data_IF_615105778058
#
_entry.id   IF_615105778058
#
_cell.length_a   1.000
_cell.length_b   1.000
_cell.length_c   1.000
_cell.angle_alpha   90.00
_cell.angle_beta   90.00
_cell.angle_gamma   90.00
#
_symmetry.space_group_name_H-M   'P 1'
#
loop_
_entity.id
_entity.type
_entity.pdbx_description
1 polymer ?
#
# COMPACT_ATOMS: atom_id res chain seq x y z
N UNK A 1 55.91 -1.54 2.56
CA UNK A 1 56.36 -1.47 3.88
C UNK A 1 55.59 -0.40 4.37
N UNK A 2 54.80 -0.29 5.58
CA UNK A 2 54.63 1.20 6.01
C UNK A 2 53.81 1.96 5.74
N UNK A 3 53.34 3.14 6.14
CA UNK A 3 52.57 3.16 7.89
C UNK A 3 52.88 4.54 8.24
N UNK A 4 51.11 5.30 8.89
CA UNK A 4 50.98 6.37 9.46
C UNK A 4 50.11 7.13 9.19
N UNK A 5 49.00 7.27 9.99
CA UNK A 5 48.81 8.24 11.56
C UNK A 5 49.37 9.83 11.64
N UNK A 6 48.67 10.58 12.57
CA UNK A 6 48.95 12.23 12.99
C UNK A 6 47.35 13.27 12.29
N UNK A 7 46.82 13.37 12.94
CA UNK A 7 46.64 14.11 14.67
C UNK A 7 47.34 15.79 14.91
N UNK A 8 46.94 16.80 15.71
CA UNK A 8 46.92 17.66 16.04
C UNK A 8 47.48 18.97 15.21
N UNK A 9 47.24 19.98 16.13
CA UNK A 9 46.67 21.01 17.45
C UNK A 9 47.26 21.96 17.83
N UNK A 10 45.93 22.94 17.99
CA UNK A 10 46.27 24.06 19.23
C UNK A 10 47.20 25.99 19.06
N UNK A 11 46.52 26.59 19.32
CA UNK A 11 47.30 27.98 19.74
C UNK A 11 46.92 29.15 19.38
N UNK A 12 46.83 30.69 20.22
CA UNK A 12 47.00 30.46 21.50
C UNK A 12 47.17 32.56 21.70
N UNK A 13 46.45 32.95 22.62
CA UNK A 13 46.64 34.42 23.46
C UNK A 13 47.47 35.62 22.77
N UNK A 14 47.15 36.87 23.45
CA UNK A 14 46.39 37.47 24.71
C UNK A 14 46.37 39.06 24.71
N UNK A 15 45.53 39.72 24.65
CA UNK A 15 45.59 41.05 25.84
C UNK A 15 46.58 42.17 26.00
N UNK A 16 45.94 43.56 26.07
CA UNK A 16 45.20 43.77 27.68
C UNK A 16 44.13 44.60 27.96
N UNK A 17 44.05 44.77 28.83
CA UNK A 17 42.83 45.82 30.27
C UNK A 17 43.46 47.50 30.25
N UNK A 18 42.50 48.37 30.77
CA UNK A 18 41.83 48.07 32.01
C UNK A 18 40.61 49.22 31.91
N UNK A 19 39.59 49.47 32.34
CA UNK A 19 39.36 49.31 33.84
C UNK A 19 38.39 50.77 34.67
N UNK A 20 37.58 51.22 35.55
CA UNK A 20 36.16 50.55 35.75
C UNK A 20 35.06 51.82 36.48
N UNK A 21 33.56 51.29 36.40
CA UNK A 21 32.83 52.58 37.26
C UNK A 21 31.45 52.05 37.56
N UNK A 22 30.79 51.86 38.60
CA UNK A 22 29.53 51.34 39.30
C UNK A 22 29.12 52.92 40.25
N UNK A 23 28.27 52.63 40.84
CA UNK A 23 26.94 51.14 41.67
C UNK A 23 25.29 51.84 41.65
N UNK A 24 24.17 51.28 41.27
CA UNK A 24 22.68 52.23 42.17
C UNK A 24 22.22 51.02 41.91
N UNK A 25 20.64 50.91 42.78
CA UNK A 25 19.50 50.01 43.23
C UNK A 25 18.25 50.66 42.70
N UNK A 26 17.07 50.04 42.48
CA UNK A 26 15.78 50.70 42.56
C UNK A 26 14.46 49.40 42.69
N UNK A 27 14.00 49.95 43.60
CA UNK A 27 12.52 48.97 44.34
C UNK A 27 11.64 49.54 43.49
N UNK A 28 10.60 47.98 43.92
CA UNK A 28 9.19 47.59 43.12
C UNK A 28 8.75 47.50 44.19
N UNK A 29 7.94 48.86 44.80
CA UNK A 29 6.66 49.03 45.68
C UNK A 29 5.65 50.23 45.54
N UNK A 30 4.58 50.46 45.97
CA UNK A 30 3.53 49.96 45.62
C UNK A 30 2.37 51.44 45.54
N UNK A 31 1.32 51.18 44.69
CA UNK A 31 0.31 51.98 43.95
C UNK A 31 -1.45 51.46 44.65
N UNK A 32 -2.71 52.30 44.36
CA UNK A 32 -3.46 51.33 45.74
C UNK A 32 -4.23 50.84 45.52
N UNK A 33 -5.03 49.93 46.43
CA UNK A 33 -5.99 49.22 46.26
C UNK A 33 -7.05 50.12 46.67
N UNK A 34 -8.01 50.39 45.85
CA UNK A 34 -9.23 51.36 45.98
C UNK A 34 -10.14 49.96 45.87
N UNK A 35 -10.75 50.21 46.97
CA UNK A 35 -12.58 49.26 47.30
C UNK A 35 -13.21 49.88 47.30
N UNK A 36 -13.74 49.81 46.18
CA UNK A 36 -15.13 50.32 45.57
C UNK A 36 -16.47 49.38 46.06
N UNK A 37 -16.82 49.67 47.52
CA UNK A 37 -18.35 48.99 47.96
C UNK A 37 -19.25 49.48 46.04
N UNK A 38 -20.01 48.64 45.56
CA UNK A 38 -20.76 49.08 44.58
C UNK A 38 -22.25 48.34 45.50
N UNK A 39 -22.99 48.91 45.44
CA UNK A 39 -24.49 48.51 45.70
C UNK A 39 -25.23 47.84 44.74
N UNK A 40 -25.40 46.66 45.20
CA UNK A 40 -25.97 45.75 43.90
C UNK A 40 -27.26 46.27 42.91
N UNK A 41 -27.31 46.52 42.31
CA UNK A 41 -27.86 47.25 41.13
C UNK A 41 -29.32 45.62 41.66
N UNK A 42 -30.74 46.48 40.62
CA UNK A 42 -31.56 45.25 41.07
C UNK A 42 -31.62 44.45 39.66
N UNK A 43 -32.19 43.17 39.77
CA UNK A 43 -32.01 42.21 38.79
C UNK A 43 -33.26 42.29 38.01
N UNK A 44 -32.18 42.52 36.72
CA UNK A 44 -32.56 42.35 35.39
C UNK A 44 -33.28 40.99 35.18
N UNK A 45 -34.29 41.35 35.06
CA UNK A 45 -35.58 40.13 34.40
C UNK A 45 -34.68 39.71 32.79
N UNK A 46 -33.64 38.62 32.51
CA UNK A 46 -33.44 38.57 31.59
C UNK A 46 -33.55 37.31 31.08
N UNK A 47 -35.12 37.83 30.26
CA UNK A 47 -35.54 36.98 29.39
C UNK A 47 -34.96 36.14 28.56
N UNK A 48 -34.05 35.03 29.17
CA UNK A 48 -33.19 33.98 28.13
C UNK A 48 -34.01 33.10 27.24
N UNK A 49 -34.83 33.53 26.00
CA UNK A 49 -34.60 31.96 25.06
C UNK A 49 -34.07 31.47 25.34
N UNK A 50 -34.35 30.69 25.85
CA UNK A 50 -33.76 29.25 25.72
C UNK A 50 -33.78 28.44 24.58
N UNK A 51 -32.59 28.77 23.87
CA UNK A 51 -32.26 27.83 22.43
C UNK A 51 -32.39 26.54 23.22
N UNK A 52 -33.05 25.67 23.21
CA UNK A 52 -33.18 24.18 22.87
C UNK A 52 -31.68 23.59 22.23
N UNK A 53 -30.82 23.20 22.89
CA UNK A 53 -30.19 22.88 23.07
C UNK A 53 -29.80 21.59 21.52
N UNK A 54 -29.54 22.28 20.47
CA UNK A 54 -29.60 21.41 19.75
C UNK A 54 -28.87 20.08 20.25
N UNK A 55 -29.59 18.72 20.00
CA UNK A 55 -28.52 17.36 20.26
C UNK A 55 -27.54 17.67 19.06
N UNK A 56 -26.32 17.98 19.42
CA UNK A 56 -25.37 17.63 18.88
C UNK A 56 -24.99 16.47 17.71
N UNK A 57 -24.71 17.47 16.40
CA UNK A 57 -24.93 16.72 15.39
C UNK A 57 -24.14 15.15 16.11
N UNK A 58 -24.83 13.99 15.16
CA UNK A 58 -24.52 12.66 15.25
C UNK A 58 -23.31 12.51 15.25
N UNK A 59 -22.27 12.36 15.92
CA UNK A 59 -20.75 12.76 16.07
C UNK A 59 -20.47 11.71 14.32
N UNK A 60 -19.62 12.14 13.78
CA UNK A 60 -19.17 11.79 12.20
C UNK A 60 -18.80 10.95 12.66
N UNK A 61 -19.09 9.96 11.75
CA UNK A 61 -18.69 8.10 11.84
C UNK A 61 -17.31 8.22 11.81
N UNK A 62 -16.23 7.70 12.70
CA UNK A 62 -14.72 8.24 12.71
C UNK A 62 -14.53 7.86 11.18
N UNK A 63 -13.65 8.30 10.62
CA UNK A 63 -12.94 8.55 9.35
C UNK A 63 -12.78 7.26 8.86
N UNK A 64 -13.30 6.22 7.52
CA UNK A 64 -13.30 5.15 7.55
C UNK A 64 -11.53 5.32 7.36
N UNK A 65 -11.34 3.99 8.04
CA UNK A 65 -10.05 4.05 7.74
C UNK A 65 -9.62 3.70 6.25
N UNK A 66 -8.62 4.88 5.35
CA UNK A 66 -8.20 4.61 4.58
C UNK A 66 -7.74 2.82 4.28
N UNK A 67 -8.05 1.80 3.64
CA UNK A 67 -7.77 0.30 3.48
C UNK A 67 -6.42 0.19 3.87
N UNK A 68 -6.70 -0.23 5.13
CA UNK A 68 -5.17 -0.54 6.08
C UNK A 68 -4.48 -0.15 5.43
N UNK A 69 -3.45 0.55 6.09
CA UNK A 69 -1.92 0.33 4.97
C UNK A 69 -1.34 -0.95 4.93
N UNK A 70 -0.92 -1.97 5.49
CA UNK A 70 -0.89 -2.98 5.33
C UNK A 70 -1.37 -3.89 4.02
N UNK A 71 -2.71 -3.61 3.90
CA UNK A 71 -3.78 -4.27 2.66
C UNK A 71 -3.10 -3.25 1.25
N UNK A 72 -2.75 -2.16 1.00
CA UNK A 72 -2.67 -1.21 0.49
C UNK A 72 -1.26 -1.72 -0.27
N UNK A 73 -0.41 -1.98 0.66
CA UNK A 73 0.81 -2.80 -0.04
C UNK A 73 0.63 -4.23 -0.95
N UNK A 74 -0.57 -5.29 -0.03
CA UNK A 74 -0.41 -6.56 -0.65
C UNK A 74 -1.33 -5.97 -1.56
N UNK A 75 -2.21 -5.41 -1.98
CA UNK A 75 -3.20 -5.37 -3.29
C UNK A 75 -1.82 -4.99 -4.16
N UNK A 76 -1.21 -3.78 -3.86
CA UNK A 76 -0.22 -3.47 -4.94
C UNK A 76 0.77 -4.77 -5.56
N UNK A 77 1.50 -5.30 -4.54
CA UNK A 77 2.33 -6.77 -4.66
C UNK A 77 1.29 -7.41 -5.91
N UNK A 78 0.17 -7.73 -5.30
CA UNK A 78 -0.82 -8.69 -6.66
C UNK A 78 -0.68 -7.47 -7.89
N UNK A 79 -0.80 -6.38 -7.99
CA UNK A 79 -1.51 -5.96 -9.05
C UNK A 79 -0.18 -5.60 -10.33
N UNK A 80 1.32 -5.78 -9.26
CA UNK A 80 2.40 -5.50 -10.16
C UNK A 80 2.61 -7.11 -10.53
N UNK A 81 2.15 -8.17 -9.82
CA UNK A 81 2.02 -9.47 -10.61
C UNK A 81 1.12 -9.64 -11.42
N UNK A 82 0.03 -9.11 -11.39
CA UNK A 82 -1.22 -8.95 -12.73
C UNK A 82 -0.42 -8.49 -13.84
N UNK A 83 0.46 -7.17 -13.52
CA UNK A 83 1.00 -6.17 -14.60
C UNK A 83 2.13 -6.76 -14.96
N UNK A 84 2.53 -8.27 -15.13
CA UNK A 84 4.00 -9.18 -14.65
C UNK A 84 4.84 -8.17 -14.49
N UNK A 85 4.58 -7.07 -13.94
CA UNK A 85 6.25 -5.73 -13.45
C UNK A 85 6.56 -6.59 -12.08
N UNK A 86 7.28 -7.80 -12.49
CA UNK A 86 7.82 -8.72 -10.90
C UNK A 86 8.89 -7.68 -10.78
N UNK A 87 9.49 -6.95 -11.36
CA UNK A 87 10.50 -6.26 -10.43
C UNK A 87 9.69 -5.08 -9.13
N UNK A 88 8.47 -4.67 -9.68
CA UNK A 88 7.78 -4.29 -8.88
C UNK A 88 7.38 -5.15 -7.87
N UNK A 89 6.83 -6.18 -8.05
CA UNK A 89 6.64 -7.01 -7.00
C UNK A 89 7.71 -7.85 -6.08
N UNK A 90 8.66 -7.88 -6.62
CA UNK A 90 10.08 -7.78 -6.12
C UNK A 90 10.48 -6.90 -4.83
N UNK A 91 10.60 -5.66 -5.38
CA UNK A 91 10.53 -4.61 -4.32
C UNK A 91 9.86 -4.45 -3.32
N UNK A 92 8.36 -4.69 -3.39
CA UNK A 92 7.20 -4.94 -2.36
C UNK A 92 7.02 -6.08 -1.59
N UNK A 93 7.85 -6.99 -1.92
CA UNK A 93 7.94 -8.53 -1.33
C UNK A 93 8.43 -9.39 -1.73
N UNK A 94 8.88 -10.17 -2.83
CA UNK A 94 9.40 -11.32 -3.53
C UNK A 94 10.36 -11.35 -2.92
N UNK A 95 11.74 -10.38 -2.35
CA UNK A 95 12.65 -10.44 -1.91
C UNK A 95 12.93 -10.95 -0.33
N UNK A 96 11.98 -11.00 -0.13
CA UNK A 96 11.61 -11.82 1.24
C UNK A 96 11.16 -13.11 1.33
N UNK A 97 10.50 -13.36 0.03
CA UNK A 97 9.01 -14.56 -0.45
C UNK A 97 10.02 -15.47 -1.08
N UNK A 98 11.59 -15.31 -1.77
CA UNK A 98 12.27 -16.44 -2.54
C UNK A 98 13.45 -16.10 -2.39
N UNK A 99 14.69 -17.17 -3.10
CA UNK A 99 15.47 -17.08 -2.82
C UNK A 99 16.52 -16.08 -4.00
N UNK A 100 15.62 -16.10 -5.16
CA UNK A 100 15.82 -15.30 -5.95
C UNK A 100 15.14 -14.70 -6.91
N UNK A 101 15.26 -13.56 -7.81
CA UNK A 101 14.57 -12.85 -8.59
C UNK A 101 13.81 -13.81 -9.66
N UNK A 102 14.76 -14.38 -10.27
CA UNK A 102 14.25 -15.68 -10.74
C UNK A 102 13.31 -16.41 -10.72
N UNK A 103 13.99 -16.89 -9.55
CA UNK A 103 12.91 -18.35 -8.86
C UNK A 103 11.72 -17.95 -8.66
N UNK A 104 11.50 -16.14 -7.88
CA UNK A 104 10.38 -15.77 -7.88
C UNK A 104 9.58 -15.40 -8.93
N UNK A 105 10.23 -14.79 -10.35
CA UNK A 105 9.02 -14.56 -11.11
C UNK A 105 9.06 -16.08 -12.23
N UNK A 106 9.48 -17.07 -11.82
CA UNK A 106 9.39 -18.62 -12.50
C UNK A 106 7.74 -18.56 -11.78
N UNK A 107 7.60 -18.90 -10.74
CA UNK A 107 6.00 -18.94 -10.11
C UNK A 107 4.83 -18.27 -10.19
N UNK A 108 4.95 -17.35 -11.54
CA UNK A 108 4.38 -16.70 -11.84
C UNK A 108 3.88 -16.74 -13.15
N UNK A 109 4.94 -17.69 -14.02
CA UNK A 109 4.93 -17.52 -15.50
C UNK A 109 3.96 -18.82 -15.70
N UNK A 110 3.33 -19.04 -14.84
CA UNK A 110 1.54 -20.29 -15.55
C UNK A 110 0.36 -19.34 -14.74
N UNK A 111 0.79 -18.31 -14.48
CA UNK A 111 -0.40 -17.61 -13.98
C UNK A 111 -0.52 -16.75 -15.00
N UNK A 112 -2.22 -16.59 -14.98
CA UNK A 112 -2.88 -15.85 -16.17
C UNK A 112 -3.38 -14.19 -15.21
N UNK A 113 -3.68 -14.73 -13.98
CA UNK A 113 -4.26 -13.34 -13.54
C UNK A 113 -4.58 -13.88 -12.13
N UNK A 114 -4.11 -13.04 -10.92
CA UNK A 114 -4.30 -13.38 -9.66
C UNK A 114 -5.57 -12.46 -8.95
N UNK A 115 -6.94 -12.95 -8.87
CA UNK A 115 -7.86 -11.90 -7.82
C UNK A 115 -7.41 -12.45 -6.60
N UNK A 116 -7.52 -11.60 -5.63
CA UNK A 116 -7.10 -11.05 -4.45
C UNK A 116 -8.24 -10.57 -3.70
N UNK A 117 -8.65 -11.30 -2.63
CA UNK A 117 -9.81 -11.02 -1.96
C UNK A 117 -8.90 -10.47 -0.28
N UNK A 118 -9.05 -9.36 0.33
CA UNK A 118 -8.71 -9.24 1.43
C UNK A 118 -9.53 -9.44 2.59
N UNK A 119 -9.83 -10.39 3.28
CA UNK A 119 -10.68 -10.86 4.49
C UNK A 119 -10.45 -10.21 5.89
N UNK A 120 -9.32 -9.69 6.10
CA UNK A 120 -9.15 -8.90 7.22
C UNK A 120 -7.34 -8.26 7.57
N UNK A 121 -7.60 -6.96 8.23
CA UNK A 121 -6.54 -6.38 8.28
C UNK A 121 -6.14 -6.97 10.44
N UNK A 122 -5.19 -7.15 11.03
CA UNK A 122 -5.00 -6.87 12.49
C UNK A 122 -3.16 -6.46 12.59
N UNK A 123 -3.59 -5.10 12.97
CA UNK A 123 -2.34 -4.33 12.78
C UNK A 123 -1.34 -4.67 12.03
N UNK A 124 -0.42 -5.54 11.55
CA UNK A 124 0.46 -5.33 10.72
C UNK A 124 0.15 -6.67 9.48
N UNK A 125 -0.26 -7.59 10.12
CA UNK A 125 -1.00 -9.20 9.23
C UNK A 125 -2.04 -9.08 8.47
N UNK A 126 -2.29 -8.90 7.28
CA UNK A 126 -3.08 -8.94 6.60
C UNK A 126 -3.86 -10.62 6.22
N UNK A 127 -4.88 -10.70 6.68
CA UNK A 127 -5.75 -12.28 6.07
C UNK A 127 -6.40 -11.90 4.58
N UNK A 128 -5.90 -13.02 3.80
CA UNK A 128 -6.41 -12.94 2.29
C UNK A 128 -6.78 -14.33 1.99
N UNK A 129 -7.63 -14.28 1.03
CA UNK A 129 -7.89 -15.55 -0.34
C UNK A 129 -7.34 -15.11 -1.64
N UNK A 130 -6.66 -15.77 -2.64
CA UNK A 130 -6.80 -15.78 -3.98
C UNK A 130 -7.38 -16.71 -4.72
N UNK A 131 -7.68 -16.39 -5.78
CA UNK A 131 -7.97 -17.07 -6.99
C UNK A 131 -7.14 -16.92 -8.09
N UNK A 132 -6.22 -17.38 -8.47
CA UNK A 132 -5.17 -17.55 -9.32
C UNK A 132 -5.25 -18.29 -10.47
N UNK A 133 -5.92 -17.62 -11.61
CA UNK A 133 -6.08 -18.28 -12.76
C UNK A 133 -5.03 -18.70 -13.65
N UNK A 134 -4.92 -19.93 -14.26
CA UNK A 134 -3.65 -20.53 -14.56
C UNK A 134 -3.94 -20.23 -15.92
N UNK A 135 -2.97 -20.35 -16.89
CA UNK A 135 -2.98 -19.81 -18.37
C UNK A 135 -3.53 -21.17 -19.25
N UNK A 136 -3.96 -22.33 -18.54
CA UNK A 136 -4.56 -23.51 -18.90
C UNK A 136 -6.12 -22.90 -18.79
N UNK A 137 -6.41 -22.03 -18.20
CA UNK A 137 -7.77 -21.87 -17.53
C UNK A 137 -8.18 -22.43 -16.06
N UNK A 138 -7.57 -23.33 -15.43
CA UNK A 138 -7.53 -23.74 -14.23
C UNK A 138 -7.46 -22.99 -13.49
N UNK A 139 -8.18 -23.48 -12.24
CA UNK A 139 -7.90 -22.34 -11.15
C UNK A 139 -7.37 -22.55 -9.78
N UNK A 140 -6.01 -21.58 -9.29
CA UNK A 140 -6.04 -22.41 -7.66
C UNK A 140 -6.15 -21.56 -6.78
N UNK A 141 -6.70 -22.19 -5.85
CA UNK A 141 -7.21 -21.01 -4.52
C UNK A 141 -6.02 -21.14 -3.23
N UNK A 142 -5.87 -20.34 -2.85
CA UNK A 142 -5.26 -19.93 -2.01
C UNK A 142 -5.45 -19.32 -0.70
N UNK A 143 -5.33 -19.85 0.39
CA UNK A 143 -5.52 -18.54 1.77
C UNK A 143 -4.42 -18.82 2.49
N UNK A 144 -4.27 -17.60 3.11
CA UNK A 144 -3.42 -17.26 4.18
C UNK A 144 -2.79 -15.86 5.15
N UNK A 145 -1.80 -15.42 5.52
CA UNK A 145 -1.93 -13.76 5.94
C UNK A 145 -0.32 -13.97 5.56
N UNK A 146 -0.49 -12.46 5.37
CA UNK A 146 0.69 -11.89 4.70
C UNK A 146 1.03 -10.67 6.05
N UNK A 147 2.51 -10.71 6.65
CA UNK A 147 3.23 -9.33 7.19
C UNK A 147 3.66 -8.28 6.63
N UNK A 148 3.31 -7.35 6.98
CA UNK A 148 4.22 -5.97 6.33
C UNK A 148 4.99 -5.04 7.12
N UNK A 149 5.99 -4.58 6.89
CA UNK A 149 6.46 -3.57 7.66
C UNK A 149 7.36 -3.17 6.47
N UNK A 150 7.39 -1.74 6.93
CA UNK A 150 7.94 -0.79 6.34
C UNK A 150 7.81 -0.29 4.62
N UNK A 151 6.47 -0.74 4.51
CA UNK A 151 5.81 -0.29 3.11
C UNK A 151 6.01 -1.93 2.42
N UNK A 152 6.91 -3.44 3.04
CA UNK A 152 6.80 -4.31 2.38
C UNK A 152 6.72 -5.52 3.06
N UNK A 153 6.20 -6.46 2.28
CA UNK A 153 5.67 -7.56 2.24
C UNK A 153 6.92 -8.54 3.31
N UNK A 154 7.49 -8.88 4.56
CA UNK A 154 7.96 -9.16 4.86
C UNK A 154 8.14 -10.17 5.29
N UNK A 155 6.99 -11.23 5.26
CA UNK A 155 6.87 -12.42 5.74
C UNK A 155 5.28 -13.12 4.90
N UNK A 156 5.11 -14.58 4.84
CA UNK A 156 3.87 -14.74 4.17
C UNK A 156 3.39 -15.93 4.56
N UNK A 157 2.44 -16.96 4.93
CA UNK A 157 2.22 -18.10 5.57
C UNK A 157 0.96 -18.32 4.66
N UNK A 158 1.24 -18.23 3.49
CA UNK A 158 0.21 -18.86 2.12
C UNK A 158 0.16 -20.29 1.92
N UNK A 159 -1.56 -20.88 2.33
CA UNK A 159 -1.49 -22.15 1.19
C UNK A 159 -2.16 -22.24 0.84
N UNK A 160 -2.51 -23.10 -0.72
CA UNK A 160 -3.28 -23.88 -1.12
C UNK A 160 -4.22 -24.68 -0.73
N UNK A 161 -5.27 -23.97 -1.09
CA UNK A 161 -6.63 -24.21 -0.60
C UNK A 161 -7.57 -25.41 -1.32
N UNK A 162 -7.08 -25.21 -2.55
CA UNK A 162 -8.31 -26.15 -3.51
C UNK A 162 -7.60 -25.51 -4.96
N UNK A 163 -8.06 -26.35 -5.94
CA UNK A 163 -7.43 -26.43 -7.15
C UNK A 163 -8.70 -27.24 -8.00
N UNK A 164 -9.18 -25.99 -9.07
CA UNK A 164 -10.18 -26.76 -10.04
C UNK A 164 -9.24 -26.63 -11.48
N UNK A 165 -8.98 -27.72 -11.65
CA UNK A 165 -8.79 -27.95 -13.38
C UNK A 165 -9.18 -27.53 -14.33
N UNK A 166 -8.74 -26.63 -15.44
CA UNK A 166 -9.43 -26.57 -16.60
C UNK A 166 -10.13 -27.68 -17.39
N UNK A 167 -11.92 -27.26 -17.28
CA UNK A 167 -12.64 -28.31 -17.40
C UNK A 167 -12.35 -28.62 -19.03
N UNK A 168 -12.07 -29.82 -19.18
CA UNK A 168 -11.82 -30.61 -20.35
C UNK A 168 -12.83 -30.73 -21.44
N UNK A 169 -13.68 -29.87 -20.87
CA UNK A 169 -14.95 -30.30 -21.56
C UNK A 169 -15.15 -29.05 -22.17
N UNK A 170 -15.30 -28.55 -23.45
CA UNK A 170 -15.66 -27.05 -24.19
C UNK A 170 -14.61 -26.14 -24.34
N UNK A 171 -13.53 -25.94 -24.15
CA UNK A 171 -13.05 -24.93 -25.36
C UNK A 171 -13.80 -24.27 -26.31
N UNK A 172 -14.40 -23.40 -26.41
CA UNK A 172 -14.68 -22.84 -27.45
C UNK A 172 -14.52 -23.07 -28.76
N UNK A 173 -14.87 -23.86 -29.68
CA UNK A 173 -14.90 -24.07 -30.88
C UNK A 173 -15.30 -22.57 -32.11
N UNK A 174 -13.74 -21.90 -32.18
CA UNK A 174 -14.48 -21.13 -33.10
C UNK A 174 -14.44 -21.81 -34.21
N UNK A 175 -15.17 -21.50 -35.56
CA UNK A 175 -15.10 -21.48 -36.98
C UNK A 175 -14.07 -21.06 -37.23
N UNK A 176 -13.48 -19.75 -37.28
CA UNK A 176 -12.49 -19.03 -37.63
C UNK A 176 -12.19 -17.68 -36.87
N UNK A 177 -10.96 -17.09 -37.15
CA UNK A 177 -10.95 -15.51 -35.75
C UNK A 177 -11.82 -14.25 -36.03
N UNK A 178 -12.82 -14.52 -36.84
CA UNK A 178 -13.56 -13.38 -36.94
C UNK A 178 -14.58 -13.38 -35.27
N UNK A 179 -14.41 -15.30 -35.76
CA UNK A 179 -15.37 -15.43 -34.69
C UNK A 179 -15.07 -15.58 -33.11
N UNK A 180 -13.27 -15.80 -32.71
CA UNK A 180 -12.82 -15.79 -31.92
C UNK A 180 -12.31 -14.51 -31.34
N UNK A 181 -12.33 -13.56 -32.53
CA UNK A 181 -12.80 -11.67 -32.00
C UNK A 181 -13.89 -11.26 -31.31
N UNK A 182 -15.02 -12.37 -31.79
CA UNK A 182 -16.29 -11.64 -31.34
C UNK A 182 -16.79 -12.20 -30.26
N UNK A 183 -16.25 -12.67 -29.18
CA UNK A 183 -16.46 -14.09 -28.03
C UNK A 183 -15.10 -13.53 -26.86
N UNK A 184 -13.93 -13.62 -27.47
CA UNK A 184 -12.99 -13.56 -26.43
C UNK A 184 -12.25 -12.50 -27.36
N UNK A 185 -11.20 -11.95 -25.99
CA UNK A 185 -9.82 -11.03 -26.21
C UNK A 185 -8.93 -12.37 -27.40
N UNK A 186 -8.77 -11.95 -28.42
CA UNK A 186 -7.43 -12.39 -29.11
C UNK A 186 -6.03 -11.59 -29.13
N UNK A 187 -4.63 -11.97 -28.98
CA UNK A 187 -4.37 -13.21 -29.54
C UNK A 187 -4.50 -14.32 -28.70
N UNK A 188 -4.99 -15.78 -29.46
CA UNK A 188 -5.12 -17.19 -28.36
C UNK A 188 -3.58 -17.86 -28.28
N UNK A 189 -3.03 -17.84 -27.35
CA UNK A 189 -1.61 -18.64 -27.33
C UNK A 189 -2.27 -20.10 -27.39
N UNK A 190 -0.94 -21.06 -27.69
CA UNK A 190 -1.35 -22.32 -28.03
C UNK A 190 -0.97 -22.81 -26.05
N UNK A 191 -2.09 -23.84 -26.32
CA UNK A 191 -2.53 -24.53 -24.82
C UNK A 191 -3.61 -23.43 -24.06
N UNK A 192 -4.01 -22.12 -24.66
CA UNK A 192 -5.38 -21.84 -24.32
C UNK A 192 -6.84 -22.53 -24.26
N UNK A 193 -7.49 -22.12 -23.86
CA UNK A 193 -8.97 -22.41 -23.95
C UNK A 193 -9.30 -21.82 -25.61
N UNK A 194 -9.83 -22.10 -26.27
CA UNK A 194 -9.92 -21.87 -27.79
C UNK A 194 -8.97 -21.78 -28.59
N UNK A 195 -7.65 -22.12 -28.29
CA UNK A 195 -6.64 -22.20 -29.24
C UNK A 195 -6.83 -23.33 -30.48
N UNK A 196 -7.06 -23.71 -31.49
CA UNK A 196 -6.85 -24.50 -32.16
C UNK A 196 -5.80 -24.38 -33.96
N UNK A 197 -5.13 -25.13 -34.14
CA UNK A 197 -4.28 -25.05 -35.70
C UNK A 197 -4.84 -24.76 -36.72
N UNK A 198 -6.16 -24.35 -36.95
CA UNK A 198 -6.79 -23.78 -38.10
C UNK A 198 -7.16 -22.71 -37.49
N UNK A 199 -6.77 -21.89 -36.37
CA UNK A 199 -7.07 -20.66 -36.60
C UNK A 199 -5.65 -19.87 -36.14
N UNK A 200 -4.44 -20.56 -36.52
CA UNK A 200 -3.00 -20.13 -36.54
C UNK A 200 -2.67 -20.50 -37.67
N UNK A 201 -2.63 -19.41 -38.99
CA UNK A 201 -2.56 -19.88 -39.56
C UNK A 201 -0.84 -20.16 -40.11
N UNK A 202 0.15 -19.84 -39.71
CA UNK A 202 1.54 -20.29 -39.88
C UNK A 202 2.26 -20.85 -38.74
N UNK A 203 1.57 -21.18 -38.00
CA UNK A 203 1.53 -22.76 -37.17
C UNK A 203 2.80 -22.17 -36.09
N UNK A 204 3.06 -20.66 -35.35
CA UNK A 204 4.33 -20.18 -34.87
C UNK A 204 3.67 -20.19 -33.09
N UNK A 205 2.29 -20.62 -33.26
CA UNK A 205 1.69 -20.89 -31.52
C UNK A 205 0.79 -19.37 -31.09
N UNK A 206 0.91 -18.95 -31.99
CA UNK A 206 -0.53 -17.55 -31.59
C UNK A 206 -1.67 -17.28 -32.72
N UNK A 207 -2.57 -18.01 -32.33
CA UNK A 207 -3.48 -17.90 -32.98
C UNK A 207 -4.53 -16.80 -33.15
N UNK A 208 -5.12 -16.25 -34.39
CA UNK A 208 -5.72 -15.02 -34.69
C UNK A 208 -5.43 -13.50 -34.01
N UNK A 209 -3.67 -13.52 -34.22
CA UNK A 209 -3.13 -12.17 -34.41
C UNK A 209 -4.33 -11.05 -34.95
N UNK A 210 -3.94 -9.88 -34.20
CA UNK A 210 -4.02 -8.32 -34.73
C UNK A 210 -3.19 -7.91 -35.93
N UNK A 211 -3.99 -8.15 -37.11
CA UNK A 211 -3.40 -7.63 -38.36
C UNK A 211 -2.46 -6.18 -38.28
N UNK A 212 -1.55 -6.41 -38.04
CA UNK A 212 -0.77 -5.09 -38.20
C UNK A 212 -0.50 -4.70 -39.72
N UNK A 213 -1.08 -3.60 -40.00
CA UNK A 213 -0.94 -3.13 -41.62
C UNK A 213 1.03 -2.77 -42.13
#
# INVERSE_FOLDING_TARGET
MASGCGSDGKGGSAAPTPTPAATATATVTPTPTVTATATAPPAATVTQTVTAAQPPPPAAPPPTPTVAAPATVVQAYYNAINAQDYWRAWQLGGKHLASSYNEFAARFAGTAYDALTIVGVRGDVVTMQLDAVQTDGGHRYFAGTYTVRGGEIVAASVQQTGSVAPTAGSSPSYDNCADARAHTRTPIYVGQPGYAPHLDADLDGIACEPYEP
#
